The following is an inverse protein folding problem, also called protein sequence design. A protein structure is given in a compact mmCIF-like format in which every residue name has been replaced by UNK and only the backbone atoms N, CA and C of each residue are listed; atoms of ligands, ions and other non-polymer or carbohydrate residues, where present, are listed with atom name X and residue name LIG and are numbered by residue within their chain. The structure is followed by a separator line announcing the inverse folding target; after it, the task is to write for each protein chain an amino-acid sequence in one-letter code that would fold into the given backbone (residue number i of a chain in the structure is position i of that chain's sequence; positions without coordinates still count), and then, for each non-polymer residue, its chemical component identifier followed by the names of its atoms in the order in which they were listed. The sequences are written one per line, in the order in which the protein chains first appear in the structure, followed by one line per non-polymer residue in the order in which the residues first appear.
data_IF_956637741104
#
_entry.id   IF_956637741104
#
_cell.length_a   1.000
_cell.length_b   1.000
_cell.length_c   1.000
_cell.angle_alpha   90.00
_cell.angle_beta   90.00
_cell.angle_gamma   90.00
#
_symmetry.space_group_name_H-M   'P 1'
#
loop_
_entity.id
_entity.type
_entity.pdbx_description
1 polymer ?
#
# COMPACT_ATOMS: atom_id res chain seq x y z
N UNK A 1 -5.11 4.00 36.66
CA UNK A 1 -4.70 3.25 36.04
C UNK A 1 -2.74 3.46 35.81
N UNK A 2 -2.32 3.06 36.74
CA UNK A 2 -0.75 3.56 36.40
C UNK A 2 0.23 2.55 35.24
N UNK A 3 -0.11 3.36 33.89
CA UNK A 3 0.50 2.76 33.25
C UNK A 3 2.23 2.80 33.56
N UNK A 4 2.47 1.13 33.69
CA UNK A 4 3.99 0.53 33.69
C UNK A 4 5.07 1.18 32.16
N UNK A 5 5.62 1.59 32.85
CA UNK A 5 6.63 2.18 31.57
C UNK A 5 6.86 0.87 30.56
N UNK A 6 7.51 -0.55 30.62
CA UNK A 6 7.52 -1.88 30.40
C UNK A 6 6.31 -1.78 28.93
N UNK A 7 4.89 -1.78 29.65
CA UNK A 7 3.94 -1.86 28.75
C UNK A 7 3.43 -0.74 27.34
N UNK A 8 4.31 0.38 28.20
CA UNK A 8 4.53 2.03 26.66
C UNK A 8 5.56 1.54 25.82
N UNK A 9 6.59 1.13 26.27
CA UNK A 9 7.65 0.56 25.59
C UNK A 9 7.17 -0.80 24.30
N UNK A 10 6.27 -1.98 24.82
CA UNK A 10 5.52 -2.84 24.15
C UNK A 10 4.36 -2.29 23.10
N UNK A 11 3.84 -1.30 23.46
CA UNK A 11 3.28 -1.12 22.46
C UNK A 11 3.87 0.57 21.65
N UNK A 12 4.64 0.78 21.93
CA UNK A 12 5.76 1.29 20.93
C UNK A 12 6.29 1.01 20.27
N UNK A 13 6.53 -0.28 20.78
CA UNK A 13 7.55 -1.19 19.69
C UNK A 13 6.32 -1.71 18.80
N UNK A 14 5.42 -2.44 18.82
CA UNK A 14 4.49 -2.64 17.84
C UNK A 14 4.08 -1.77 17.08
N UNK A 15 3.21 -0.58 17.57
CA UNK A 15 3.40 0.19 16.45
C UNK A 15 4.59 1.02 15.43
N UNK A 16 5.88 1.09 16.18
CA UNK A 16 6.97 1.05 14.95
C UNK A 16 7.06 -0.17 14.01
N UNK A 17 6.45 -1.20 14.41
CA UNK A 17 6.83 -2.33 13.36
C UNK A 17 5.40 -1.92 12.27
N UNK A 18 4.60 -1.89 12.87
CA UNK A 18 3.06 -1.97 12.04
C UNK A 18 3.30 -0.36 10.98
N UNK A 19 3.83 0.57 11.65
CA UNK A 19 4.58 1.68 10.71
C UNK A 19 5.62 1.37 9.63
N UNK A 20 6.40 0.72 10.42
CA UNK A 20 7.43 0.16 9.19
C UNK A 20 6.76 -0.77 7.74
N UNK A 21 5.86 -1.38 8.10
CA UNK A 21 5.28 -2.05 6.99
C UNK A 21 4.10 -1.87 6.02
N UNK A 22 3.43 -0.71 7.16
CA UNK A 22 2.63 0.68 5.86
C UNK A 22 3.31 1.24 5.28
N UNK A 23 4.54 1.87 6.20
CA UNK A 23 5.58 2.25 4.77
C UNK A 23 5.91 2.05 3.50
N UNK A 24 6.63 0.24 4.04
CA UNK A 24 6.48 -0.05 3.00
C UNK A 24 5.51 -0.69 1.68
N UNK A 25 4.42 -1.15 2.31
CA UNK A 25 2.94 -1.33 1.11
C UNK A 25 2.93 0.14 1.05
N UNK A 26 2.70 1.21 1.42
CA UNK A 26 2.39 2.58 1.20
C UNK A 26 3.69 2.60 -0.08
N UNK A 27 4.83 3.00 -0.03
CA UNK A 27 5.84 2.94 -1.08
C UNK A 27 5.72 2.16 -2.40
N UNK A 28 5.42 1.08 -2.54
CA UNK A 28 5.45 -0.14 -3.17
C UNK A 28 3.97 0.20 -3.91
N UNK A 29 3.06 0.75 -3.15
CA UNK A 29 1.74 1.11 -4.04
C UNK A 29 1.60 2.35 -4.79
N UNK A 30 2.76 3.22 -4.15
CA UNK A 30 2.63 4.46 -4.81
C UNK A 30 3.58 4.36 -6.10
N UNK A 31 4.62 3.66 -6.34
CA UNK A 31 5.45 3.34 -7.07
C UNK A 31 4.63 2.74 -8.01
N UNK A 32 4.20 1.67 -7.86
CA UNK A 32 3.27 0.84 -9.04
C UNK A 32 2.28 1.49 -9.21
N UNK A 33 1.50 2.70 -8.54
CA UNK A 33 0.52 3.55 -9.56
C UNK A 33 1.54 4.73 -10.16
N UNK A 34 2.44 5.45 -10.06
CA UNK A 34 3.25 6.22 -10.83
C UNK A 34 3.60 5.42 -11.99
N UNK A 35 4.34 4.02 -11.78
CA UNK A 35 4.75 3.33 -13.27
C UNK A 35 3.36 3.24 -14.37
N UNK A 36 2.15 3.00 -13.64
CA UNK A 36 1.50 2.71 -14.70
C UNK A 36 0.64 4.09 -14.98
N UNK A 37 0.39 5.33 -13.85
CA UNK A 37 0.59 6.21 -14.80
C UNK A 37 1.53 7.01 -15.90
N UNK A 38 2.72 6.59 -15.80
CA UNK A 38 3.88 7.11 -16.71
C UNK A 38 3.38 6.19 -17.65
N UNK A 39 3.47 4.80 -18.17
CA UNK A 39 3.18 4.50 -19.36
C UNK A 39 1.70 4.81 -20.02
N UNK A 40 0.58 4.93 -19.09
CA UNK A 40 -0.37 5.66 -19.48
C UNK A 40 0.15 7.12 -20.48
N UNK A 41 0.40 7.98 -19.88
CA UNK A 41 1.42 9.41 -20.79
C UNK A 41 2.08 8.91 -21.78
N UNK A 42 3.30 7.75 -21.48
CA UNK A 42 4.44 7.50 -22.58
C UNK A 42 3.36 6.98 -23.80
N UNK A 43 2.34 6.11 -23.48
CA UNK A 43 1.28 5.27 -24.78
C UNK A 43 0.50 6.70 -25.40
N UNK A 44 0.08 7.87 -24.47
CA UNK A 44 -0.71 8.92 -25.05
C UNK A 44 0.36 9.57 -25.87
N UNK A 45 1.88 9.83 -25.51
CA UNK A 45 2.49 10.89 -26.47
C UNK A 45 2.94 10.27 -27.83
N UNK A 46 2.98 8.33 -27.52
CA UNK A 46 3.80 7.64 -29.16
C UNK A 46 2.47 8.14 -29.85
N UNK A 47 1.36 8.20 -29.73
CA UNK A 47 0.43 8.40 -30.50
C UNK A 47 -0.06 9.81 -31.30
N UNK A 48 1.42 10.90 -30.48
CA UNK A 48 1.07 12.10 -31.18
C UNK A 48 2.17 12.37 -31.69
N UNK A 49 2.60 13.34 -32.61
CA UNK A 49 3.52 13.62 -33.49
C UNK A 49 4.90 14.48 -32.27
N UNK A 50 4.24 15.45 -31.47
CA UNK A 50 4.96 15.56 -30.22
C UNK A 50 4.38 15.74 -28.94
N UNK A 51 5.41 15.10 -28.08
CA UNK A 51 4.83 14.85 -26.37
C UNK A 51 4.08 15.64 -26.19
N UNK A 52 4.20 17.45 -26.35
CA UNK A 52 3.42 18.44 -25.44
C UNK A 52 2.14 18.74 -26.46
N UNK A 53 1.68 17.97 -27.33
CA UNK A 53 0.11 18.07 -27.70
C UNK A 53 -0.79 16.64 -27.12
N UNK A 54 0.03 16.13 -25.86
CA UNK A 54 -0.78 15.15 -24.93
C UNK A 54 -2.25 16.27 -24.86
N UNK A 55 -3.34 16.03 -24.97
CA UNK A 55 -4.46 16.48 -23.99
C UNK A 55 -3.83 16.55 -22.71
N UNK A 56 -4.72 17.68 -21.98
CA UNK A 56 -4.71 17.62 -20.30
C UNK A 56 -5.45 16.73 -19.80
N UNK A 57 -6.75 16.33 -20.44
CA UNK A 57 -7.79 15.10 -20.28
C UNK A 57 -6.54 13.82 -19.77
N UNK A 58 -6.05 13.09 -20.44
CA UNK A 58 -5.20 12.03 -20.98
C UNK A 58 -4.15 12.56 -20.07
N UNK A 59 -3.49 13.26 -19.47
CA UNK A 59 -2.84 13.55 -18.02
C UNK A 59 -3.78 12.95 -16.81
N UNK A 60 -4.50 13.57 -16.97
CA UNK A 60 -5.56 13.90 -15.67
C UNK A 60 -6.18 12.45 -15.78
N UNK A 61 -6.22 11.61 -16.72
CA UNK A 61 -7.08 10.38 -16.60
C UNK A 61 -5.68 9.36 -16.20
N UNK A 62 -4.61 9.69 -17.15
CA UNK A 62 -3.39 8.93 -16.52
C UNK A 62 -2.91 8.49 -14.84
N UNK A 63 -2.67 9.90 -14.68
CA UNK A 63 -2.95 10.57 -13.08
C UNK A 63 -3.88 9.63 -11.97
N UNK A 64 -5.29 9.98 -12.16
CA UNK A 64 -6.33 9.49 -11.88
C UNK A 64 -6.75 8.02 -11.60
N UNK A 65 -6.11 7.22 -13.07
CA UNK A 65 -5.84 6.05 -12.80
C UNK A 65 -4.84 5.34 -12.02
N UNK A 66 -3.14 5.88 -12.42
CA UNK A 66 -2.62 5.59 -11.14
C UNK A 66 -2.70 5.52 -9.85
N UNK A 67 -2.94 6.46 -9.29
CA UNK A 67 -3.81 7.13 -8.07
C UNK A 67 -4.56 6.01 -7.57
N UNK A 68 -5.41 5.55 -8.56
CA UNK A 68 -6.63 4.46 -8.69
C UNK A 68 -5.85 3.01 -8.28
N UNK A 69 -5.01 2.86 -8.44
CA UNK A 69 -4.42 1.49 -8.61
C UNK A 69 -3.38 1.40 -7.71
N UNK A 70 -2.78 2.61 -6.96
CA UNK A 70 -2.24 2.47 -5.65
C UNK A 70 -3.41 2.17 -4.39
N UNK A 71 -4.15 2.98 -4.46
CA UNK A 71 -5.30 2.91 -3.42
C UNK A 71 -5.50 1.60 -3.43
N UNK A 72 -6.09 0.54 -4.54
CA UNK A 72 -6.59 -0.82 -4.66
C UNK A 72 -5.05 -1.64 -4.45
N UNK A 73 -3.75 -1.30 -4.44
CA UNK A 73 -2.93 -2.46 -3.91
C UNK A 73 -3.14 -2.00 -2.37
N UNK A 74 -2.98 -0.66 -1.62
CA UNK A 74 -3.18 -0.14 -0.07
C UNK A 74 -4.18 -0.97 0.17
N UNK A 75 -5.33 -1.17 -0.24
CA UNK A 75 -6.79 -1.66 -0.03
C UNK A 75 -6.52 -3.36 0.59
N UNK A 76 -5.35 -4.13 -0.57
CA UNK A 76 -4.84 -5.16 -0.84
C UNK A 76 -4.37 -5.81 0.36
N UNK A 77 -3.19 -5.12 0.65
CA UNK A 77 -2.39 -4.92 1.48
C UNK A 77 -2.64 -4.85 2.54
N UNK A 78 -3.71 -3.75 3.44
CA UNK A 78 -4.39 -4.08 4.11
C UNK A 78 -5.53 -5.40 4.57
N UNK A 79 -5.76 -5.55 3.61
CA UNK A 79 -6.99 -6.95 3.63
C UNK A 79 -5.90 -8.52 4.25
N UNK A 80 -4.51 -7.94 3.41
CA UNK A 80 -3.61 -9.57 3.93
C UNK A 80 -3.28 -9.06 5.02
N UNK A 81 -2.73 -7.93 5.42
CA UNK A 81 -2.09 -7.68 6.77
C UNK A 81 -3.42 -8.28 8.10
N UNK A 82 -4.80 -7.81 8.19
CA UNK A 82 -5.71 -8.54 8.33
C UNK A 82 -6.50 -9.81 8.90
N UNK A 83 -6.00 -10.31 7.39
CA UNK A 83 -6.24 -11.93 7.09
C UNK A 83 -5.11 -12.41 7.74
N UNK A 84 -3.58 -11.90 8.06
CA UNK A 84 -2.48 -12.77 8.41
C UNK A 84 -2.80 -12.88 9.85
N UNK A 85 -3.46 -11.61 10.50
CA UNK A 85 -3.71 -12.03 11.87
C UNK A 85 -4.40 -12.30 12.23
N UNK A 86 -5.67 -12.61 11.38
CA UNK A 86 -6.41 -14.16 12.25
C UNK A 86 -5.95 -15.26 11.96
N UNK A 87 -5.26 -15.77 11.11
CA UNK A 87 -4.26 -16.97 10.85
C UNK A 87 -3.26 -17.13 12.12
N UNK A 88 -3.09 -16.20 12.65
CA UNK A 88 -1.82 -15.98 13.77
C UNK A 88 -2.37 -16.51 14.95
N UNK A 89 -4.00 -16.01 15.09
CA UNK A 89 -4.41 -15.91 16.24
C UNK A 89 -5.27 -17.58 15.92
N UNK A 90 -5.44 -18.09 15.20
CA UNK A 90 -5.95 -19.27 15.16
C UNK A 90 -5.01 -20.79 14.92
N UNK A 91 -3.64 -20.46 14.31
CA UNK A 91 -2.79 -21.18 14.99
C UNK A 91 -2.29 -21.27 16.56
N UNK A 92 -2.32 -20.77 17.14
CA UNK A 92 -1.81 -21.02 18.20
C UNK A 92 -3.28 -22.03 19.09
N UNK A 93 -4.42 -22.25 18.65
CA UNK A 93 -5.24 -23.40 19.08
C UNK A 93 -4.76 -25.17 19.20
N UNK A 94 -3.39 -24.71 18.40
CA UNK A 94 -3.07 -26.42 17.47
C UNK A 94 -1.76 -26.95 18.22
N UNK A 95 -1.15 -26.35 19.50
CA UNK A 95 -0.49 -27.10 20.39
C UNK A 95 -0.65 -27.24 21.73
N UNK A 96 -1.83 -27.31 22.21
CA UNK A 96 -2.42 -27.82 23.58
C UNK A 96 -2.54 -28.91 23.43
N UNK A 97 -2.69 -29.55 22.13
CA UNK A 97 -3.34 -31.18 22.52
C UNK A 97 -2.26 -32.22 21.87
N UNK A 98 -0.90 -32.40 22.98
CA UNK A 98 -0.27 -33.57 23.41
C UNK A 98 0.18 -34.06 24.73
#
# INVERSE_FOLDING_TARGET
MSSNPQDISNLISGLKKDLLQFTESYAKAVKSGADMAGQQIIEAAEQLDQPTDIPASKLIAALRNGARHAGQQLIHSGIDFFGQMDNTASGQKKKKKK
#
